data_IF_210124605456
#
_entry.id   IF_210124605456
#
_cell.length_a   1.000
_cell.length_b   1.000
_cell.length_c   1.000
_cell.angle_alpha   90.00
_cell.angle_beta   90.00
_cell.angle_gamma   90.00
#
_symmetry.space_group_name_H-M   'P 1'
#
loop_
_entity.id
_entity.type
_entity.pdbx_description
1 polymer ?
#
# COMPACT_ATOMS: atom_id res chain seq x y z
N UNK A 1 5.60 -64.19 13.84
CA UNK A 1 4.60 -63.13 13.28
C UNK A 1 5.03 -61.70 14.34
N UNK A 2 5.32 -60.88 13.71
CA UNK A 2 5.15 -59.13 14.36
C UNK A 2 5.17 -58.34 13.01
N UNK A 3 3.56 -57.91 12.85
CA UNK A 3 3.44 -57.08 11.91
C UNK A 3 4.05 -55.40 12.52
N UNK A 4 5.15 -54.82 11.27
CA UNK A 4 5.90 -53.61 11.99
C UNK A 4 4.80 -52.79 10.82
N UNK A 5 4.61 -51.89 11.79
CA UNK A 5 3.44 -50.83 11.31
C UNK A 5 4.43 -50.00 10.52
N UNK A 6 3.42 -49.55 9.08
CA UNK A 6 4.05 -48.10 8.58
C UNK A 6 3.26 -47.32 8.78
N UNK A 7 4.06 -46.06 9.71
CA UNK A 7 2.82 -44.93 9.70
C UNK A 7 3.58 -44.25 8.59
N UNK A 8 2.81 -43.46 7.70
CA UNK A 8 2.99 -43.05 6.69
C UNK A 8 2.75 -41.43 7.30
N UNK A 9 3.84 -40.76 7.59
CA UNK A 9 3.73 -39.18 8.14
C UNK A 9 3.39 -38.12 6.78
N UNK A 10 2.34 -38.19 6.66
CA UNK A 10 1.48 -37.32 5.52
C UNK A 10 2.69 -35.63 6.13
N UNK A 11 3.25 -35.32 5.79
CA UNK A 11 3.89 -33.95 5.88
C UNK A 11 3.62 -32.58 5.25
N UNK A 12 1.92 -32.45 6.02
CA UNK A 12 1.02 -31.56 5.79
C UNK A 12 2.39 -30.32 5.74
N UNK A 13 2.44 -30.07 4.42
CA UNK A 13 3.00 -28.00 4.61
C UNK A 13 2.16 -27.30 5.00
N UNK A 14 2.31 -26.68 6.04
CA UNK A 14 1.32 -25.48 6.30
C UNK A 14 1.98 -24.45 5.71
N UNK A 15 0.89 -24.13 5.21
CA UNK A 15 1.29 -22.72 3.71
C UNK A 15 1.16 -21.76 5.33
N UNK A 16 2.43 -21.30 5.56
CA UNK A 16 2.56 -20.33 6.93
C UNK A 16 1.91 -19.30 5.99
N UNK A 17 0.73 -18.57 7.17
CA UNK A 17 0.79 -17.05 6.61
C UNK A 17 2.09 -16.37 7.17
N UNK A 18 2.02 -15.43 6.10
CA UNK A 18 2.88 -14.56 7.08
C UNK A 18 2.82 -13.74 7.86
N UNK A 19 3.44 -13.91 9.27
CA UNK A 19 3.39 -13.12 10.60
C UNK A 19 3.03 -11.89 10.94
N UNK A 20 3.77 -11.49 9.94
CA UNK A 20 3.84 -9.71 9.78
C UNK A 20 2.76 -8.80 8.80
N UNK A 21 1.88 -7.69 8.80
CA UNK A 21 1.69 -7.57 7.71
C UNK A 21 2.85 -6.99 6.96
N UNK A 22 2.97 -6.52 5.62
CA UNK A 22 4.09 -6.44 4.31
C UNK A 22 3.89 -4.57 4.43
N UNK A 23 2.75 -4.19 5.30
CA UNK A 23 3.25 -2.66 5.45
C UNK A 23 4.57 -2.47 6.63
N UNK A 24 5.12 -1.86 6.39
CA UNK A 24 6.83 -2.19 7.65
C UNK A 24 7.94 -3.23 6.79
N UNK A 25 7.59 -3.76 5.93
CA UNK A 25 8.84 -4.95 5.48
C UNK A 25 9.94 -3.22 4.73
N UNK A 26 11.16 -4.42 4.75
CA UNK A 26 12.14 -3.74 4.36
C UNK A 26 12.34 -3.69 2.88
N UNK A 27 12.77 -2.47 2.35
CA UNK A 27 12.81 -2.73 0.70
C UNK A 27 12.89 -3.81 -0.35
N UNK A 28 14.29 -4.29 0.53
CA UNK A 28 15.10 -5.67 -0.48
C UNK A 28 13.76 -6.79 -0.02
N UNK A 29 13.38 -6.80 1.15
CA UNK A 29 12.29 -8.15 0.96
C UNK A 29 11.27 -7.69 0.38
N UNK A 30 10.71 -6.85 0.66
CA UNK A 30 9.52 -6.37 -0.80
C UNK A 30 9.72 -6.49 -2.07
N UNK A 31 10.82 -5.73 -2.76
CA UNK A 31 11.38 -6.42 -4.20
C UNK A 31 11.46 -7.61 -4.33
N UNK A 32 12.56 -8.42 -3.27
CA UNK A 32 12.54 -9.73 -3.08
C UNK A 32 11.09 -10.51 -3.76
N UNK A 33 10.21 -10.50 -3.06
CA UNK A 33 8.92 -10.94 -3.36
C UNK A 33 8.16 -10.04 -4.52
N UNK A 34 8.33 -8.86 -4.82
CA UNK A 34 7.58 -8.27 -5.98
C UNK A 34 8.64 -9.18 -7.17
N UNK A 35 9.60 -9.37 -7.34
CA UNK A 35 10.37 -9.60 -8.06
C UNK A 35 10.22 -11.37 -8.30
N UNK A 36 10.05 -11.96 -7.78
CA UNK A 36 9.68 -13.65 -7.45
C UNK A 36 8.07 -14.04 -8.28
N UNK A 37 7.46 -12.29 -7.96
CA UNK A 37 5.85 -12.78 -8.52
C UNK A 37 5.81 -12.11 -10.02
N UNK A 38 6.71 -11.95 -10.66
CA UNK A 38 6.95 -10.98 -11.99
C UNK A 38 6.77 -9.26 -11.83
N UNK A 39 6.81 -8.51 -10.45
CA UNK A 39 7.07 -7.62 -10.63
C UNK A 39 8.64 -6.85 -11.42
N UNK A 40 8.46 -5.71 -11.83
CA UNK A 40 9.49 -4.58 -12.50
C UNK A 40 9.93 -3.86 -12.14
N UNK A 41 10.55 -2.60 -11.20
CA UNK A 41 10.06 -1.42 -10.92
C UNK A 41 10.34 -0.52 -11.99
N UNK A 42 9.73 0.50 -12.15
CA UNK A 42 9.46 1.55 -12.97
C UNK A 42 11.13 2.38 -13.15
N UNK A 43 11.90 2.93 -13.78
CA UNK A 43 12.63 3.33 -13.72
C UNK A 43 12.67 4.87 -14.38
N UNK A 44 12.30 4.86 -15.40
CA UNK A 44 12.13 6.25 -16.54
C UNK A 44 11.32 7.12 -16.13
N UNK A 45 12.04 8.60 -15.89
CA UNK A 45 11.21 9.71 -15.56
C UNK A 45 9.92 10.04 -16.14
N UNK A 46 9.75 9.78 -17.27
CA UNK A 46 8.62 9.97 -18.22
C UNK A 46 7.60 8.92 -17.83
N UNK A 47 7.62 8.03 -17.86
CA UNK A 47 6.69 6.85 -16.91
C UNK A 47 6.74 6.89 -15.87
N UNK A 48 7.27 7.59 -14.62
CA UNK A 48 7.20 7.69 -13.52
C UNK A 48 5.83 8.27 -13.12
N UNK A 49 6.15 9.82 -13.74
CA UNK A 49 5.92 11.19 -14.20
C UNK A 49 4.37 10.72 -14.51
N UNK A 50 3.99 9.82 -15.69
CA UNK A 50 3.02 9.65 -15.67
C UNK A 50 1.96 8.52 -15.03
N UNK A 51 2.74 7.63 -14.44
CA UNK A 51 2.10 7.00 -12.96
C UNK A 51 1.86 7.77 -12.34
N UNK A 52 2.44 8.66 -11.45
CA UNK A 52 2.44 9.53 -10.27
C UNK A 52 0.94 10.35 -10.33
N UNK A 53 1.06 10.69 -11.71
CA UNK A 53 -0.19 11.49 -11.57
C UNK A 53 -1.72 11.03 -11.39
N UNK A 54 -2.08 11.73 -10.58
CA UNK A 54 -3.19 11.59 -9.30
C UNK A 54 -3.44 11.04 -8.35
N UNK A 55 -2.39 10.47 -8.39
CA UNK A 55 -1.89 9.63 -7.04
C UNK A 55 -2.23 10.73 -5.84
N UNK A 56 -2.69 10.26 -4.76
CA UNK A 56 -3.74 10.54 -3.47
C UNK A 56 -2.04 11.14 -2.02
N UNK A 57 -1.06 10.48 -2.49
CA UNK A 57 -0.15 11.59 -1.90
C UNK A 57 0.77 12.65 -2.12
N UNK A 58 0.47 12.92 -3.66
CA UNK A 58 1.07 13.72 -4.40
C UNK A 58 0.86 15.39 -3.72
N UNK A 59 -0.31 15.59 -3.21
CA UNK A 59 -0.19 16.79 -2.49
C UNK A 59 0.46 16.59 -1.39
N UNK A 60 0.77 15.79 -0.97
CA UNK A 60 2.05 15.31 0.44
C UNK A 60 3.44 15.29 0.42
N UNK A 61 3.87 15.78 -0.57
CA UNK A 61 5.19 15.33 -1.23
C UNK A 61 6.11 16.66 -0.55
N UNK A 62 6.14 17.89 0.04
CA UNK A 62 6.71 18.97 0.82
C UNK A 62 6.40 18.22 2.34
N UNK A 63 6.06 17.08 2.64
CA UNK A 63 5.34 16.85 4.41
C UNK A 63 5.87 15.53 4.23
N UNK A 64 5.96 14.76 4.06
CA UNK A 64 7.12 13.34 3.75
C UNK A 64 8.22 13.47 5.09
N UNK A 65 8.28 12.76 5.54
CA UNK A 65 9.77 12.44 6.80
C UNK A 65 10.64 12.52 5.62
N UNK A 66 11.74 13.23 6.56
CA UNK A 66 13.00 13.12 5.78
C UNK A 66 13.64 11.41 5.60
N UNK A 67 14.42 11.24 4.55
CA UNK A 67 14.92 9.47 3.81
C UNK A 67 13.26 9.09 3.54
N UNK A 68 12.46 9.88 3.36
CA UNK A 68 11.57 9.36 1.97
C UNK A 68 11.86 9.00 1.25
N UNK A 69 11.46 7.47 0.41
CA UNK A 69 11.61 6.95 -1.20
C UNK A 69 10.22 6.90 -1.28
N UNK A 70 9.86 7.40 -2.95
CA UNK A 70 8.61 7.07 -3.54
C UNK A 70 9.03 6.11 -4.92
N UNK A 71 8.69 4.73 -4.55
CA UNK A 71 9.14 3.69 -5.78
C UNK A 71 8.12 3.83 -6.36
N UNK A 72 7.36 2.79 -7.76
CA UNK A 72 6.70 2.61 -8.61
C UNK A 72 6.94 1.19 -9.12
N UNK A 73 6.20 0.15 -9.38
CA UNK A 73 6.94 -0.61 -9.16
C UNK A 73 5.66 -1.61 -10.89
N UNK A 74 5.39 -2.06 -11.60
CA UNK A 74 4.48 -2.73 -12.42
C UNK A 74 4.37 -3.98 -12.14
N UNK A 75 3.61 -4.71 -11.46
CA UNK A 75 3.07 -6.12 -11.10
C UNK A 75 2.16 -6.97 -12.44
N UNK A 76 2.70 -8.01 -13.14
CA UNK A 76 2.26 -8.89 -13.92
C UNK A 76 0.73 -9.51 -12.90
N UNK A 77 -0.38 -9.94 -14.21
CA UNK A 77 -1.49 -10.85 -13.24
C UNK A 77 -0.72 -12.68 -13.47
N UNK A 78 -0.06 -12.83 -14.23
CA UNK A 78 0.22 -14.20 -14.28
C UNK A 78 1.68 -14.60 -14.08
N UNK A 79 2.38 -13.46 -13.53
CA UNK A 79 3.47 -13.33 -13.27
C UNK A 79 4.52 -13.41 -13.74
N UNK A 80 4.37 -14.04 -15.19
CA UNK A 80 5.66 -13.45 -16.27
C UNK A 80 6.22 -12.09 -16.12
N UNK A 81 7.31 -12.18 -16.48
CA UNK A 81 8.06 -10.72 -16.04
C UNK A 81 7.94 -10.25 -17.61
N UNK A 82 7.64 -9.10 -17.32
CA UNK A 82 7.54 -8.34 -18.57
C UNK A 82 8.50 -7.69 -19.14
N UNK A 83 8.91 -7.78 -20.82
CA UNK A 83 9.84 -7.10 -21.59
C UNK A 83 9.99 -5.70 -21.00
N UNK A 84 11.29 -5.17 -21.08
CA UNK A 84 11.32 -3.62 -21.17
C UNK A 84 10.82 -2.89 -21.89
N UNK A 85 10.93 -3.00 -22.90
CA UNK A 85 9.92 -2.56 -24.35
C UNK A 85 8.73 -2.32 -24.31
N UNK A 86 7.72 -2.92 -23.69
CA UNK A 86 6.72 -3.29 -23.11
C UNK A 86 6.09 -1.87 -21.55
N UNK A 87 7.32 -1.68 -21.36
CA UNK A 87 7.41 -0.41 -20.18
C UNK A 87 7.15 0.94 -20.75
N UNK A 88 6.21 1.43 -21.72
CA UNK A 88 5.81 2.33 -22.61
C UNK A 88 4.95 3.65 -21.51
N UNK A 89 5.08 5.23 -21.68
CA UNK A 89 5.18 5.82 -20.89
C UNK A 89 3.17 5.98 -21.26
N UNK A 90 3.05 5.54 -22.85
CA UNK A 90 1.26 5.93 -22.54
C UNK A 90 0.48 4.57 -22.53
N UNK A 91 -0.81 4.84 -21.76
CA UNK A 91 -1.16 3.49 -21.28
C UNK A 91 -0.95 2.56 -19.63
N UNK A 92 -1.80 2.14 -19.44
CA UNK A 92 -1.18 1.17 -18.20
C UNK A 92 -1.17 -0.33 -18.97
N UNK A 93 -0.76 -0.91 -18.83
CA UNK A 93 -0.16 -2.38 -19.01
C UNK A 93 -0.84 -3.14 -18.10
N UNK A 94 -1.97 -4.14 -19.25
CA UNK A 94 -2.79 -4.84 -18.03
C UNK A 94 -1.57 -5.49 -16.84
N UNK A 95 -1.96 -5.59 -15.38
CA UNK A 95 -2.16 -5.79 -14.38
C UNK A 95 -1.89 -4.73 -13.44
N UNK A 96 -0.94 -4.56 -12.59
CA UNK A 96 -1.20 -3.53 -11.44
C UNK A 96 0.20 -2.14 -11.38
N UNK A 97 0.08 -1.55 -11.31
CA UNK A 97 0.54 -0.57 -10.62
C UNK A 97 0.87 -0.28 -8.89
N UNK A 98 1.91 -0.76 -8.45
CA UNK A 98 2.18 -0.80 -7.05
C UNK A 98 3.19 0.83 -7.26
N UNK A 99 2.52 1.77 -5.92
CA UNK A 99 3.18 2.44 -5.33
C UNK A 99 3.31 2.65 -3.99
N UNK A 100 4.94 2.54 -3.68
CA UNK A 100 5.20 2.45 -2.38
C UNK A 100 6.19 3.46 -1.73
N UNK A 101 5.50 4.13 -1.01
CA UNK A 101 6.22 5.12 -0.14
C UNK A 101 7.06 4.38 1.06
N UNK A 102 8.28 4.51 1.50
CA UNK A 102 9.54 3.92 2.62
C UNK A 102 10.26 4.85 3.29
N UNK A 103 10.10 5.11 4.48
CA UNK A 103 10.78 5.88 5.46
C UNK A 103 12.10 5.13 6.11
N UNK A 104 12.88 5.65 5.69
CA UNK A 104 13.93 5.00 6.09
C UNK A 104 13.92 3.40 6.05
N UNK A 105 13.63 3.18 4.42
CA UNK A 105 14.25 2.24 4.25
C UNK A 105 12.90 1.40 4.46
N UNK A 106 11.54 1.16 4.96
CA UNK A 106 10.41 0.17 5.28
C UNK A 106 9.51 1.21 5.03
N UNK A 107 8.53 -0.07 4.33
CA UNK A 107 7.21 0.36 3.69
C UNK A 107 6.20 1.05 5.04
N UNK A 108 5.41 2.28 4.22
CA UNK A 108 4.81 3.12 5.12
C UNK A 108 3.38 3.25 4.65
N UNK A 109 3.38 3.08 3.16
CA UNK A 109 2.01 3.32 2.78
C UNK A 109 2.71 2.81 0.87
N UNK A 110 1.25 1.78 0.75
CA UNK A 110 1.14 1.13 -0.84
C UNK A 110 -0.21 1.24 -1.33
N UNK A 111 -0.37 1.97 -2.51
CA UNK A 111 -1.44 2.00 -3.34
C UNK A 111 -1.40 1.00 -4.68
N UNK A 112 -2.16 -0.16 -4.62
CA UNK A 112 -2.46 -1.02 -5.68
C UNK A 112 -3.76 -0.15 -6.32
N UNK A 113 -2.94 0.11 -7.56
CA UNK A 113 -3.62 0.63 -8.56
C UNK A 113 -3.86 -0.98 -9.47
N UNK A 114 -5.17 -1.15 -10.24
CA UNK A 114 -5.51 -1.86 -11.15
C UNK A 114 -5.85 -1.23 -12.30
N UNK A 115 -5.03 -1.95 -14.01
CA UNK A 115 -5.47 -1.59 -15.04
C UNK A 115 -7.00 -1.37 -15.39
N UNK A 116 -7.74 -2.23 -14.63
CA UNK A 116 -9.20 -2.36 -15.04
C UNK A 116 -9.83 -2.30 -13.13
N UNK A 117 -11.17 -2.12 -13.21
CA UNK A 117 -11.80 -2.28 -11.59
C UNK A 117 -11.20 -3.40 -11.03
N UNK A 118 -11.09 -3.05 -9.64
CA UNK A 118 -11.12 -3.77 -8.72
C UNK A 118 -11.96 -4.87 -8.04
N UNK A 119 -12.00 -6.31 -8.49
CA UNK A 119 -13.35 -6.74 -7.91
C UNK A 119 -13.31 -7.00 -6.41
N UNK A 120 -14.52 -7.76 -5.85
CA UNK A 120 -14.53 -7.69 -4.45
C UNK A 120 -13.43 -8.53 -4.02
N UNK A 121 -13.04 -9.63 -5.09
CA UNK A 121 -12.08 -10.91 -4.61
C UNK A 121 -10.88 -10.21 -4.66
N UNK A 122 -10.46 -9.42 -5.43
CA UNK A 122 -9.06 -8.68 -5.69
C UNK A 122 -8.40 -8.04 -4.17
N UNK A 123 -9.92 -6.79 -4.08
CA UNK A 123 -10.39 -5.82 -2.93
C UNK A 123 -9.64 -6.79 -1.72
N UNK A 124 -10.48 -8.04 -1.21
CA UNK A 124 -10.49 -8.84 0.11
C UNK A 124 -9.46 -9.56 -0.20
N UNK A 125 -8.83 -9.36 -1.23
CA UNK A 125 -7.20 -10.50 -1.35
C UNK A 125 -6.17 -9.47 -0.71
N UNK A 126 -6.00 -8.25 -1.19
CA UNK A 126 -5.29 -7.09 -1.18
C UNK A 126 -5.15 -7.26 0.09
N UNK A 127 -6.39 -6.73 1.21
CA UNK A 127 -6.89 -6.98 2.68
C UNK A 127 -5.92 -7.97 3.54
N UNK A 128 -6.40 -9.05 2.74
CA UNK A 128 -5.37 -10.56 3.04
C UNK A 128 -3.94 -10.34 3.90
N UNK A 129 -3.33 -9.95 2.25
CA UNK A 129 -2.46 -9.72 2.49
C UNK A 129 -1.33 -8.80 3.30
N UNK A 130 -1.73 -7.88 4.22
CA UNK A 130 -1.81 -6.70 5.07
C UNK A 130 -2.78 -7.24 6.55
N UNK A 131 -3.27 -8.35 6.87
CA UNK A 131 -4.06 -8.89 8.05
C UNK A 131 -2.93 -9.22 9.28
N UNK A 132 -1.53 -10.21 9.08
CA UNK A 132 -0.86 -10.55 9.46
C UNK A 132 -1.49 -11.48 10.62
N UNK A 133 -1.26 -11.42 12.04
CA UNK A 133 -1.97 -12.18 13.39
C UNK A 133 -3.45 -10.85 13.28
N UNK A 134 -3.39 -9.97 12.90
CA UNK A 134 -4.59 -9.31 13.23
C UNK A 134 -6.11 -9.47 12.24
N UNK A 135 -7.01 -8.33 12.48
CA UNK A 135 -8.22 -8.43 11.43
C UNK A 135 -8.56 -7.36 11.18
N UNK A 136 -9.09 -7.11 10.18
CA UNK A 136 -9.54 -6.00 9.40
C UNK A 136 -11.07 -5.54 9.89
N UNK A 137 -11.02 -4.29 10.24
CA UNK A 137 -12.67 -3.89 10.81
C UNK A 137 -13.02 -2.38 9.97
N UNK A 138 -14.43 -2.77 9.41
CA UNK A 138 -14.71 -1.80 8.53
C UNK A 138 -15.18 -0.48 9.81
N UNK A 139 -14.96 0.69 9.02
CA UNK A 139 -15.26 1.78 9.77
C UNK A 139 -17.12 2.10 9.76
N UNK A 140 -17.70 2.39 10.92
CA UNK A 140 -18.57 2.80 10.84
C UNK A 140 -18.80 4.35 10.27
N UNK A 141 -19.74 4.72 9.35
CA UNK A 141 -19.28 6.25 9.11
C UNK A 141 -20.55 6.87 9.74
N UNK A 142 -21.42 6.34 10.93
CA UNK A 142 -22.42 7.00 11.43
C UNK A 142 -21.60 7.78 13.11
N UNK A 143 -20.47 7.24 13.49
CA UNK A 143 -19.93 7.86 14.32
C UNK A 143 -19.32 9.24 14.40
N UNK A 144 -20.57 10.01 14.87
CA UNK A 144 -20.35 11.69 14.74
C UNK A 144 -19.63 12.24 15.61
N UNK A 145 -18.42 11.66 16.66
CA UNK A 145 -17.69 12.11 17.51
C UNK A 145 -16.75 11.04 17.31
N UNK A 146 -16.39 11.02 15.76
CA UNK A 146 -14.64 10.51 15.15
C UNK A 146 -14.27 11.58 15.24
N UNK A 147 -13.19 11.93 16.02
CA UNK A 147 -11.85 13.29 15.60
C UNK A 147 -10.60 12.29 15.11
N UNK A 148 -10.92 11.39 14.34
CA UNK A 148 -9.49 10.47 13.88
C UNK A 148 -9.06 11.45 13.35
N UNK A 149 -7.87 11.86 13.33
CA UNK A 149 -6.58 12.82 12.16
C UNK A 149 -6.10 12.11 11.51
N UNK A 150 -6.24 12.27 9.98
CA UNK A 150 -6.23 11.46 9.09
C UNK A 150 -5.87 12.07 7.55
N UNK A 151 -5.10 11.90 6.88
CA UNK A 151 -4.36 12.74 5.59
C UNK A 151 -5.00 12.45 4.39
N UNK A 152 -5.31 10.62 4.33
CA UNK A 152 -6.12 9.82 3.74
C UNK A 152 -7.09 9.53 3.58
N UNK A 153 -8.02 9.44 4.82
CA UNK A 153 -9.37 8.85 5.06
C UNK A 153 -9.31 7.40 4.88
N UNK A 154 -9.91 6.83 5.33
CA UNK A 154 -9.95 5.00 5.59
C UNK A 154 -11.67 4.83 5.69
N UNK A 155 -11.76 3.23 4.46
CA UNK A 155 -12.79 2.60 5.26
C UNK A 155 -12.62 1.37 6.19
N UNK A 156 -11.41 0.91 6.28
CA UNK A 156 -11.28 -0.04 7.04
C UNK A 156 -9.90 0.11 7.79
N UNK A 157 -9.92 -0.38 9.03
CA UNK A 157 -8.59 0.02 9.83
C UNK A 157 -8.48 -1.32 10.50
N UNK A 158 -7.23 -1.99 10.70
CA UNK A 158 -7.19 -2.82 11.36
C UNK A 158 -7.29 -2.86 12.64
N UNK A 159 -7.47 -3.93 13.78
CA UNK A 159 -8.24 -3.95 14.71
C UNK A 159 -7.48 -3.61 16.03
N UNK A 160 -5.67 -3.89 15.72
CA UNK A 160 -4.62 -3.59 16.29
C UNK A 160 -4.60 -1.66 16.19
N UNK A 161 -4.84 -1.02 15.29
CA UNK A 161 -5.35 0.31 14.88
C UNK A 161 -3.78 0.48 14.60
N UNK A 162 -3.29 -0.36 13.73
CA UNK A 162 -1.77 0.24 13.06
C UNK A 162 -1.56 0.21 11.65
N UNK A 163 -3.16 -0.29 10.97
CA UNK A 163 -2.84 0.31 9.63
C UNK A 163 -4.08 0.51 9.23
N UNK A 164 -4.47 1.25 8.09
CA UNK A 164 -5.77 2.00 7.79
C UNK A 164 -5.89 1.53 5.75
N UNK A 165 -7.06 1.15 5.82
CA UNK A 165 -7.03 0.86 3.97
C UNK A 165 -8.48 1.63 3.30
N UNK A 166 -8.41 2.11 2.13
CA UNK A 166 -9.62 2.93 1.95
C UNK A 166 -9.78 2.39 0.25
N UNK A 167 -10.77 2.34 -0.19
CA UNK A 167 -10.41 2.50 -1.39
C UNK A 167 -10.91 3.56 -1.97
N UNK A 168 -10.37 3.86 -3.14
CA UNK A 168 -9.98 4.74 -4.14
C UNK A 168 -10.72 4.91 -5.88
N UNK A 169 -12.02 5.20 -5.92
CA UNK A 169 -12.63 5.28 -6.92
C UNK A 169 -12.56 3.17 -7.31
N UNK A 170 -12.33 3.08 -8.74
CA UNK A 170 -13.24 2.02 -8.89
C UNK A 170 -11.78 0.80 -8.78
N UNK A 171 -10.77 1.54 -9.13
CA UNK A 171 -9.71 0.60 -9.68
C UNK A 171 -8.27 0.82 -8.52
N UNK A 172 -8.17 1.26 -7.61
CA UNK A 172 -7.34 1.53 -6.46
C UNK A 172 -7.41 1.16 -5.20
N UNK A 173 -6.92 1.17 -4.12
CA UNK A 173 -6.49 0.68 -3.12
C UNK A 173 -5.41 1.30 -1.99
N UNK A 174 -5.65 1.74 -1.27
CA UNK A 174 -4.85 2.18 -0.51
C UNK A 174 -4.41 1.66 0.28
N UNK A 175 -3.04 1.53 1.25
CA UNK A 175 -3.24 0.63 2.68
C UNK A 175 -2.25 1.60 3.33
N UNK A 176 -2.34 2.13 4.67
CA UNK A 176 -0.69 3.06 5.45
C UNK A 176 -0.79 2.60 6.44
N UNK A 177 0.25 3.06 6.84
CA UNK A 177 0.87 2.84 8.31
C UNK A 177 -0.44 4.08 9.20
N UNK A 178 -1.22 3.59 10.09
CA UNK A 178 -2.05 4.72 10.84
C UNK A 178 -0.72 6.06 11.73
N UNK A 179 0.28 5.81 12.11
CA UNK A 179 1.23 6.62 12.59
C UNK A 179 1.76 7.31 11.35
N UNK A 180 1.84 6.67 10.43
CA UNK A 180 2.44 7.96 9.11
C UNK A 180 1.13 9.00 8.45
N UNK A 181 0.10 7.92 8.40
CA UNK A 181 -1.08 9.00 8.38
C UNK A 181 -1.42 10.07 9.12
N UNK A 182 -1.20 9.90 10.06
CA UNK A 182 -1.56 10.87 11.26
C UNK A 182 -0.44 11.88 11.20
N UNK A 183 0.87 11.41 11.14
CA UNK A 183 1.95 12.29 11.05
C UNK A 183 2.06 13.32 9.74
N UNK A 184 1.51 12.93 8.36
CA UNK A 184 1.59 13.71 7.35
C UNK A 184 0.28 14.59 7.39
N UNK A 185 -1.10 14.11 8.36
CA UNK A 185 -2.10 15.34 8.56
C UNK A 185 -1.92 16.58 9.12
N UNK A 186 -0.78 15.72 10.21
CA UNK A 186 -0.43 17.28 11.35
C UNK A 186 0.73 17.82 10.71
N UNK A 187 1.75 17.45 10.04
CA UNK A 187 2.78 18.23 9.05
C UNK A 187 2.03 19.25 8.00
N UNK A 188 0.88 19.08 7.74
CA UNK A 188 -0.03 19.64 6.27
C UNK A 188 -0.54 20.75 7.10
N UNK A 189 -0.77 20.59 8.38
CA UNK A 189 -1.93 21.45 8.71
C UNK A 189 -1.02 22.36 9.60
N UNK A 190 -0.02 21.79 10.05
CA UNK A 190 1.13 23.61 10.99
C UNK A 190 1.60 24.05 9.69
N UNK A 191 2.40 23.45 8.95
CA UNK A 191 2.72 24.25 7.83
C UNK A 191 1.49 25.29 7.19
N UNK A 192 0.24 24.68 6.96
CA UNK A 192 -0.88 25.77 6.43
C UNK A 192 -1.18 26.88 6.95
N UNK A 193 -1.27 26.34 8.86
CA UNK A 193 -1.00 27.38 9.38
C UNK A 193 0.11 28.64 9.51
N UNK A 194 1.17 28.58 9.56
CA UNK A 194 2.35 28.82 8.88
C UNK A 194 2.23 29.79 7.91
N UNK A 195 1.87 29.24 6.85
CA UNK A 195 1.26 30.22 5.91
C UNK A 195 0.33 30.78 5.66
N UNK A 196 -0.56 30.97 6.91
CA UNK A 196 -1.50 31.88 6.96
C UNK A 196 -1.32 33.47 6.55
N UNK A 197 -1.48 33.99 5.67
CA UNK A 197 -1.39 35.17 5.80
C UNK A 197 -1.89 36.44 6.53
N UNK A 198 -0.89 36.78 6.86
CA UNK A 198 -1.50 37.79 7.93
C UNK A 198 -2.52 38.82 7.64
N UNK A 199 -2.64 38.97 6.73
CA UNK A 199 -4.01 39.63 6.22
C UNK A 199 -5.30 38.86 6.61
N UNK A 200 -5.43 37.69 6.73
CA UNK A 200 -6.59 37.25 7.83
C UNK A 200 -6.98 37.80 9.21
N UNK A 201 -5.65 38.12 9.63
CA UNK A 201 -5.71 38.82 10.94
C UNK A 201 -6.50 40.00 11.64
N UNK A 202 -6.78 40.79 10.39
CA UNK A 202 -7.55 41.73 10.49
C UNK A 202 -8.97 42.05 9.63
N UNK A 203 -9.36 41.00 8.97
CA UNK A 203 -10.97 40.66 8.96
C UNK A 203 -11.89 40.27 9.93
#
# INVERSE_FOLDING_TARGET
>A
MIPTRLIILSLIFILLSPIYARIGEERLELEKRLNVSGGLQYREERVLSNRRRGMPYQKYLDYLPERSEIRVYYKTLDGKKPVAKEMKASGMLEGWDVHIIFVEGKSVLEIYRRSSSINEFEFSALLRLQTGQSFWEKRDTNDENDETVTAFGFDYERNDKKLRAKKLGSNMMLICSAPFDKFIKQEFLDKQMESLPASIKGF
#
